data_IF_291875459204
#
_entry.id   IF_291875459204
#
_cell.length_a   1.000
_cell.length_b   1.000
_cell.length_c   1.000
_cell.angle_alpha   90.00
_cell.angle_beta   90.00
_cell.angle_gamma   90.00
#
_symmetry.space_group_name_H-M   'P 1'
#
loop_
_entity.id
_entity.type
_entity.pdbx_description
1 polymer ?
#
# COMPACT_ATOMS: atom_id res chain seq x y z
N UNK A 1 -33.85 -16.81 -25.31
CA UNK A 1 -33.88 -16.92 -24.19
C UNK A 1 -33.79 -16.39 -22.93
N UNK A 2 -34.97 -16.07 -22.28
CA UNK A 2 -35.92 -15.23 -21.56
C UNK A 2 -35.24 -15.50 -19.99
N UNK A 3 -34.70 -13.97 -19.95
CA UNK A 3 -34.35 -13.92 -18.20
C UNK A 3 -35.76 -13.83 -17.13
N UNK A 4 -35.52 -14.75 -16.35
CA UNK A 4 -37.09 -15.13 -15.51
C UNK A 4 -36.59 -14.08 -14.57
N UNK A 5 -37.79 -13.46 -14.55
CA UNK A 5 -37.95 -11.78 -13.06
C UNK A 5 -37.49 -12.06 -11.56
N UNK A 6 -37.14 -13.17 -11.25
CA UNK A 6 -36.01 -13.61 -10.30
C UNK A 6 -34.86 -13.37 -10.88
N UNK A 7 -34.10 -13.71 -12.23
CA UNK A 7 -33.03 -13.82 -12.59
C UNK A 7 -32.44 -12.34 -12.69
N UNK A 8 -33.43 -11.23 -13.38
CA UNK A 8 -33.42 -9.77 -12.99
C UNK A 8 -33.33 -9.35 -11.92
N UNK A 9 -34.10 -9.55 -10.89
CA UNK A 9 -33.70 -8.88 -9.33
C UNK A 9 -32.63 -9.09 -8.60
N UNK A 10 -32.28 -10.97 -9.23
CA UNK A 10 -30.41 -10.85 -8.68
C UNK A 10 -29.69 -10.26 -9.33
N UNK A 11 -29.38 -9.88 -10.33
CA UNK A 11 -28.07 -9.03 -11.25
C UNK A 11 -28.55 -7.65 -10.60
N UNK A 12 -29.66 -7.24 -10.53
CA UNK A 12 -29.98 -5.51 -10.08
C UNK A 12 -28.88 -5.84 -8.18
N UNK A 13 -29.68 -6.72 -7.51
CA UNK A 13 -28.71 -6.42 -6.07
C UNK A 13 -27.13 -7.27 -6.27
N UNK A 14 -26.57 -7.99 -7.41
CA UNK A 14 -25.28 -7.73 -7.28
C UNK A 14 -24.78 -6.71 -7.72
N UNK A 15 -25.25 -5.74 -8.68
CA UNK A 15 -24.88 -4.38 -9.38
C UNK A 15 -24.66 -3.03 -8.15
N UNK A 16 -26.12 -3.38 -7.58
CA UNK A 16 -25.82 -2.11 -6.09
C UNK A 16 -24.66 -2.82 -5.11
N UNK A 17 -24.90 -4.10 -4.88
CA UNK A 17 -23.67 -4.21 -3.69
C UNK A 17 -22.04 -4.16 -4.18
N UNK A 18 -22.08 -4.00 -5.55
CA UNK A 18 -20.84 -3.91 -6.34
C UNK A 18 -21.09 -2.48 -6.34
N UNK A 19 -21.88 -1.44 -7.04
CA UNK A 19 -21.97 -0.06 -6.77
C UNK A 19 -21.73 0.31 -5.33
N UNK A 20 -22.45 0.01 -4.46
CA UNK A 20 -21.66 0.27 -2.70
C UNK A 20 -19.93 0.10 -2.38
N UNK A 21 -19.78 -1.28 -2.61
CA UNK A 21 -18.28 -1.05 -2.37
C UNK A 21 -17.62 -0.21 -3.61
N UNK A 22 -17.81 0.04 -4.57
CA UNK A 22 -17.21 0.95 -5.15
C UNK A 22 -17.14 2.16 -4.73
N UNK A 23 -18.25 2.70 -3.78
CA UNK A 23 -18.06 3.76 -3.25
C UNK A 23 -17.05 4.16 -2.25
N UNK A 24 -17.28 2.97 -1.28
CA UNK A 24 -16.43 2.71 -0.22
C UNK A 24 -15.20 2.78 -0.27
N UNK A 25 -15.19 2.24 -1.46
CA UNK A 25 -13.43 1.89 -2.25
C UNK A 25 -12.40 3.30 -2.86
N UNK A 26 -13.47 3.73 -3.73
CA UNK A 26 -13.26 5.40 -3.73
C UNK A 26 -13.29 6.19 -2.68
N UNK A 27 -14.02 6.32 -1.32
CA UNK A 27 -13.61 7.01 -0.17
C UNK A 27 -12.20 6.73 0.38
N UNK A 28 -12.11 5.52 0.62
CA UNK A 28 -10.90 4.56 0.93
C UNK A 28 -9.65 5.26 0.02
N UNK A 29 -9.50 5.34 -1.27
CA UNK A 29 -8.67 6.20 -2.23
C UNK A 29 -8.41 7.37 -1.89
N UNK A 30 -9.89 7.91 -2.01
CA UNK A 30 -9.66 9.75 -1.62
C UNK A 30 -9.01 10.12 -0.30
N UNK A 31 -8.94 9.70 0.47
CA UNK A 31 -8.79 9.46 2.11
C UNK A 31 -7.24 9.01 1.97
N UNK A 32 -6.72 8.08 1.83
CA UNK A 32 -5.12 7.62 1.18
C UNK A 32 -4.59 8.33 0.43
N UNK A 33 -4.97 9.14 -0.52
CA UNK A 33 -4.39 10.24 -1.80
C UNK A 33 -4.02 11.48 -0.94
N UNK A 34 -5.88 11.80 -0.39
CA UNK A 34 -5.23 13.23 0.48
C UNK A 34 -4.55 12.94 1.27
N UNK A 35 -4.53 11.92 2.24
CA UNK A 35 -3.35 11.91 3.71
C UNK A 35 -2.10 11.67 3.05
N UNK A 36 -1.94 10.77 2.42
CA UNK A 36 -0.40 10.35 1.98
C UNK A 36 0.18 10.86 1.21
N UNK A 37 -0.87 11.36 0.21
CA UNK A 37 0.20 13.19 -0.78
C UNK A 37 0.00 14.29 0.11
N UNK A 38 -0.81 14.78 0.92
CA UNK A 38 -0.58 15.42 2.20
C UNK A 38 0.55 15.72 2.20
N UNK A 39 0.91 14.54 3.17
CA UNK A 39 1.96 13.90 4.19
C UNK A 39 3.01 13.92 3.24
N UNK A 40 3.45 13.44 2.53
CA UNK A 40 4.30 13.81 1.31
C UNK A 40 4.56 14.53 0.77
N UNK A 41 4.20 15.40 0.59
CA UNK A 41 4.16 16.93 -0.04
C UNK A 41 4.67 17.80 0.92
N UNK A 42 4.20 17.25 2.23
CA UNK A 42 5.15 18.28 3.50
C UNK A 42 5.97 17.83 3.93
N UNK A 43 6.85 16.77 3.71
CA UNK A 43 7.79 16.09 3.58
C UNK A 43 8.38 16.42 2.66
N UNK A 44 8.17 16.01 1.37
CA UNK A 44 9.24 16.93 0.41
C UNK A 44 9.48 18.33 0.64
N UNK A 45 8.76 19.46 1.36
CA UNK A 45 9.13 20.22 1.60
C UNK A 45 9.85 21.07 2.57
N UNK A 46 10.41 19.67 3.39
CA UNK A 46 10.80 19.74 4.80
C UNK A 46 12.08 19.05 4.48
N UNK A 47 12.72 18.32 3.35
CA UNK A 47 13.72 18.00 2.76
C UNK A 47 14.21 19.32 2.08
N UNK A 48 14.96 19.99 2.77
CA UNK A 48 15.98 21.52 2.51
C UNK A 48 16.94 21.28 3.53
N UNK A 49 17.39 20.19 4.03
CA UNK A 49 18.62 19.87 5.37
C UNK A 49 19.25 18.90 4.75
N UNK A 50 20.99 18.42 4.73
CA UNK A 50 21.59 17.75 4.50
C UNK A 50 21.95 16.86 5.67
N UNK A 51 20.37 16.71 6.38
CA UNK A 51 20.71 16.23 7.67
C UNK A 51 20.45 14.47 7.66
N UNK A 52 20.71 13.48 7.91
CA UNK A 52 20.68 12.58 8.00
C UNK A 52 18.64 12.22 7.99
N UNK A 53 18.32 12.79 8.62
CA UNK A 53 16.94 12.76 8.49
C UNK A 53 15.96 12.82 7.09
N UNK A 54 16.51 14.56 6.95
CA UNK A 54 16.22 14.84 5.45
C UNK A 54 16.59 13.51 4.30
N UNK A 55 17.78 12.94 4.50
CA UNK A 55 17.79 11.44 3.73
C UNK A 55 16.69 10.59 3.77
N UNK A 56 16.81 9.92 4.95
CA UNK A 56 15.42 9.02 5.27
C UNK A 56 14.09 9.35 5.13
N UNK A 57 14.08 10.65 4.70
CA UNK A 57 12.38 11.29 4.32
C UNK A 57 13.18 11.43 2.61
N UNK A 58 13.81 11.05 1.86
CA UNK A 58 13.64 11.35 0.33
C UNK A 58 13.22 9.65 0.12
N UNK A 59 13.80 8.66 1.30
CA UNK A 59 13.92 7.41 0.54
C UNK A 59 12.26 7.02 0.77
N UNK A 60 11.75 7.02 1.77
CA UNK A 60 10.03 7.01 1.84
C UNK A 60 9.58 7.80 0.78
N UNK A 61 9.51 8.73 0.17
CA UNK A 61 8.55 9.44 -0.47
C UNK A 61 9.11 8.82 -1.91
N UNK A 62 10.56 8.32 -2.37
CA UNK A 62 10.78 7.23 -3.54
C UNK A 62 9.96 5.91 -2.88
N UNK A 63 9.83 5.40 -2.13
CA UNK A 63 9.29 3.98 -1.91
C UNK A 63 7.73 3.83 -1.69
N UNK A 64 7.12 5.78 -1.75
CA UNK A 64 5.66 5.32 -1.84
C UNK A 64 5.13 5.65 -3.23
N UNK A 65 5.90 6.64 -4.25
CA UNK A 65 5.92 6.65 -5.11
C UNK A 65 6.00 5.25 -6.39
N UNK A 66 6.94 4.62 -5.35
CA UNK A 66 7.23 2.79 -5.98
C UNK A 66 5.88 2.41 -5.81
N UNK A 67 5.22 1.88 -4.61
CA UNK A 67 4.20 1.82 -4.27
C UNK A 67 2.73 2.33 -5.15
N UNK A 68 3.00 3.49 -5.07
CA UNK A 68 1.89 3.96 -5.80
C UNK A 68 1.62 3.70 -7.53
N UNK A 69 2.61 3.22 -8.07
CA UNK A 69 3.09 2.83 -9.63
C UNK A 69 2.49 1.45 -9.28
N UNK A 70 2.75 0.61 -8.21
CA UNK A 70 2.54 -0.63 -8.32
C UNK A 70 0.86 -0.75 -8.19
N UNK A 71 0.22 0.29 -7.60
CA UNK A 71 -1.44 0.42 -7.35
C UNK A 71 -2.29 0.30 -8.85
N UNK A 72 -1.94 0.72 -9.87
CA UNK A 72 -1.94 0.68 -10.84
C UNK A 72 -1.88 -0.66 -11.92
N UNK A 73 -0.96 -1.85 -11.69
CA UNK A 73 -1.03 -2.71 -12.61
C UNK A 73 -1.32 -3.96 -11.46
N UNK A 74 -1.95 -3.83 -9.98
CA UNK A 74 -2.23 -5.18 -9.49
C UNK A 74 -3.67 -5.00 -9.28
N UNK A 75 -4.13 -3.37 -9.51
CA UNK A 75 -6.07 -3.48 -9.43
C UNK A 75 -6.02 -2.99 -7.90
N UNK A 76 -7.00 -1.54 -7.93
CA UNK A 76 -6.98 -0.74 -6.54
C UNK A 76 -7.50 -1.07 -5.68
N UNK A 77 -8.52 -2.09 -5.84
CA UNK A 77 -9.21 -2.56 -4.78
C UNK A 77 -8.66 -3.82 -3.92
N UNK A 78 -7.70 -4.45 -4.84
CA UNK A 78 -7.17 -5.89 -4.23
C UNK A 78 -6.03 -5.57 -3.52
N UNK A 79 -4.93 -4.27 -3.78
CA UNK A 79 -4.46 -4.10 -3.33
C UNK A 79 -4.18 -3.59 -1.74
N UNK A 80 -5.11 -2.55 -1.54
CA UNK A 80 -5.60 -2.04 -0.20
C UNK A 80 -5.99 -2.60 0.39
N UNK A 81 -7.23 -3.95 0.14
CA UNK A 81 -7.42 -5.15 0.84
C UNK A 81 -6.23 -5.71 1.03
N UNK A 82 -5.50 -6.31 0.80
CA UNK A 82 -4.35 -7.31 0.60
C UNK A 82 -3.51 -5.84 1.68
N UNK A 83 -3.29 -5.47 1.76
CA UNK A 83 -2.37 -4.16 2.49
C UNK A 83 -2.87 -4.23 4.23
N UNK A 84 -4.50 -3.86 4.55
CA UNK A 84 -4.81 -4.00 5.48
C UNK A 84 -5.07 -5.39 6.19
N UNK A 85 -5.22 -6.57 5.33
CA UNK A 85 -4.83 -7.80 5.76
C UNK A 85 -3.71 -8.11 6.32
N UNK A 86 -2.55 -7.67 5.53
CA UNK A 86 -1.23 -7.69 5.91
C UNK A 86 -0.75 -7.17 7.26
N UNK A 87 -1.31 -5.95 6.98
CA UNK A 87 -1.55 -5.32 8.60
C UNK A 87 -1.92 -6.03 9.89
N UNK A 88 -3.03 -5.98 9.65
CA UNK A 88 -3.86 -7.04 10.89
C UNK A 88 -3.18 -8.53 10.88
N UNK A 89 -2.66 -9.43 10.11
CA UNK A 89 -1.55 -10.65 10.14
C UNK A 89 -0.47 -10.25 10.74
N UNK A 90 0.20 -8.88 10.93
CA UNK A 90 1.54 -8.50 11.12
C UNK A 90 1.11 -8.49 12.80
N UNK A 91 0.08 -7.52 13.09
CA UNK A 91 -0.16 -7.08 14.13
C UNK A 91 -0.41 -8.49 15.08
N UNK A 92 -1.61 -9.20 14.48
CA UNK A 92 -1.71 -10.40 15.48
C UNK A 92 -0.22 -11.21 15.61
N UNK A 93 0.54 -11.00 14.71
CA UNK A 93 2.09 -12.29 14.63
C UNK A 93 3.21 -11.55 15.73
N UNK A 94 3.00 -10.03 15.87
CA UNK A 94 3.98 -9.10 16.65
C UNK A 94 3.63 -8.35 17.52
N UNK A 95 2.16 -8.00 17.55
CA UNK A 95 1.78 -6.64 18.63
C UNK A 95 1.55 -5.29 17.74
N UNK A 96 1.55 -4.33 18.85
CA UNK A 96 1.60 -2.96 18.49
C UNK A 96 3.43 -3.13 18.02
N UNK A 97 3.39 -2.50 16.67
CA UNK A 97 4.92 -1.89 16.54
C UNK A 97 4.92 -0.31 16.69
N UNK A 98 6.02 -0.25 18.01
CA UNK A 98 7.02 1.19 18.32
C UNK A 98 8.03 1.10 18.18
N UNK A 99 8.65 0.92 16.96
CA UNK A 99 9.81 1.42 16.28
C UNK A 99 10.29 2.86 15.99
N UNK A 100 11.50 3.04 16.41
CA UNK A 100 12.42 4.55 15.53
C UNK A 100 12.12 4.40 14.35
N UNK A 101 12.18 5.52 13.86
CA UNK A 101 12.40 6.14 12.38
C UNK A 101 13.37 4.88 11.76
N UNK A 102 14.42 4.95 11.98
CA UNK A 102 16.04 4.15 11.75
C UNK A 102 15.01 3.19 11.73
N UNK A 103 14.75 1.87 12.73
CA UNK A 103 14.42 0.64 12.80
C UNK A 103 13.08 0.44 11.20
N UNK A 104 12.08 1.46 11.13
CA UNK A 104 11.14 1.08 10.44
C UNK A 104 12.02 1.38 9.26
N UNK A 105 13.29 2.25 8.87
CA UNK A 105 13.63 2.45 7.52
C UNK A 105 14.60 0.98 7.51
N UNK A 106 14.94 0.84 8.19
CA UNK A 106 15.77 -0.87 7.98
C UNK A 106 14.45 -1.95 7.70
N UNK A 107 13.42 -2.04 8.11
CA UNK A 107 12.27 -2.66 7.84
C UNK A 107 11.87 -3.08 6.32
N UNK A 108 11.28 -1.38 6.21
CA UNK A 108 11.70 -1.56 4.74
C UNK A 108 11.80 -1.27 4.06
N UNK A 109 13.62 -1.65 3.96
CA UNK A 109 14.61 -1.98 3.11
C UNK A 109 14.58 -3.15 3.02
N UNK A 110 14.24 -3.73 3.81
CA UNK A 110 14.63 -5.32 3.94
C UNK A 110 13.73 -5.96 3.03
N UNK A 111 12.54 -5.66 3.22
CA UNK A 111 11.40 -5.51 2.49
C UNK A 111 11.41 -5.08 0.87
N UNK A 112 11.86 -4.10 0.24
CA UNK A 112 12.24 -3.72 -0.62
C UNK A 112 13.69 -4.63 -1.24
N UNK A 113 14.31 -5.07 -0.66
CA UNK A 113 15.46 -5.95 -0.90
C UNK A 113 14.69 -7.45 -1.35
N UNK A 114 13.92 -7.74 -0.77
CA UNK A 114 12.61 -8.59 -1.11
C UNK A 114 11.97 -8.53 -2.52
N UNK A 115 11.69 -7.59 -2.66
CA UNK A 115 10.98 -7.22 -3.98
C UNK A 115 11.69 -7.31 -5.24
N UNK A 116 13.18 -7.20 -4.72
CA UNK A 116 14.57 -7.02 -6.10
C UNK A 116 15.03 -8.63 -6.03
N UNK A 117 15.20 -9.17 -4.91
CA UNK A 117 15.41 -11.05 -5.08
C UNK A 117 14.30 -11.50 -5.70
N UNK A 118 12.85 -11.15 -5.66
CA UNK A 118 11.71 -11.87 -6.45
C UNK A 118 11.58 -11.35 -8.15
N UNK A 119 11.90 -10.05 -8.15
CA UNK A 119 12.40 -9.71 -9.85
C UNK A 119 13.66 -10.25 -10.22
N UNK A 120 14.74 -10.70 -9.45
CA UNK A 120 15.77 -11.06 -10.17
C UNK A 120 15.33 -12.76 -10.27
N UNK A 121 15.08 -13.36 -9.49
CA UNK A 121 14.78 -14.73 -9.29
C UNK A 121 13.70 -15.32 -10.26
N UNK A 122 12.62 -13.77 -11.21
CA UNK A 122 11.39 -14.43 -12.26
C UNK A 122 12.26 -14.15 -13.59
N UNK A 123 12.04 -16.05 -14.07
CA UNK A 123 12.17 -16.48 -15.09
C UNK A 123 11.51 -15.30 -16.54
N UNK A 124 12.11 -15.61 -17.14
CA UNK A 124 12.63 -14.44 -18.07
C UNK A 124 11.11 -15.02 -19.50
N UNK A 125 9.77 -13.99 -19.43
CA UNK A 125 8.66 -14.60 -20.20
C UNK A 125 7.67 -14.96 -19.29
N UNK A 126 7.48 -14.82 -17.79
CA UNK A 126 6.63 -15.16 -16.82
C UNK A 126 5.79 -13.75 -17.07
N UNK A 127 4.38 -14.21 -16.04
CA UNK A 127 3.64 -13.59 -16.48
C UNK A 127 3.99 -12.23 -14.99
N UNK A 128 4.00 -10.78 -15.22
CA UNK A 128 4.35 -9.94 -14.13
C UNK A 128 2.97 -9.20 -14.14
N UNK A 129 3.20 -8.63 -12.68
CA UNK A 129 3.77 -9.11 -11.75
C UNK A 129 4.01 -11.00 -11.08
N UNK A 130 4.57 -11.59 -10.85
CA UNK A 130 4.54 -12.82 -10.01
C UNK A 130 3.86 -12.43 -8.61
N UNK A 131 2.92 -13.63 -8.61
CA UNK A 131 2.62 -14.08 -7.07
C UNK A 131 3.54 -13.37 -5.90
N UNK A 132 4.80 -13.90 -6.22
CA UNK A 132 5.56 -13.62 -5.15
C UNK A 132 5.97 -12.40 -5.21
N UNK A 133 6.70 -11.44 -6.16
CA UNK A 133 6.60 -9.88 -6.52
C UNK A 133 5.42 -9.00 -5.77
N UNK A 134 3.83 -9.40 -5.82
CA UNK A 134 2.61 -8.73 -5.37
C UNK A 134 2.77 -9.19 -3.95
N UNK A 135 3.23 -9.80 -3.53
CA UNK A 135 3.34 -10.70 -1.77
C UNK A 135 4.37 -9.19 -1.36
N UNK A 136 5.43 -8.92 -1.68
CA UNK A 136 6.38 -8.41 -1.22
C UNK A 136 6.41 -6.94 -0.90
N UNK A 137 5.60 -6.48 -2.42
CA UNK A 137 4.66 -5.11 -2.39
C UNK A 137 3.72 -5.15 -1.34
N UNK A 138 2.68 -6.17 -1.14
CA UNK A 138 2.08 -5.58 -0.51
C UNK A 138 2.54 -5.72 1.28
N UNK A 139 3.54 -6.49 1.48
CA UNK A 139 4.43 -5.79 3.37
C UNK A 139 5.28 -5.15 3.26
N UNK A 140 5.99 -4.59 1.88
CA UNK A 140 6.41 -3.22 1.80
C UNK A 140 5.05 -2.16 2.41
N UNK A 141 4.29 -2.28 1.29
CA UNK A 141 3.13 -1.24 1.84
C UNK A 141 2.38 -1.41 3.04
N UNK A 142 2.48 -2.57 3.59
CA UNK A 142 1.93 -2.73 5.26
C UNK A 142 2.80 -2.13 6.31
N UNK A 143 4.21 -2.42 5.77
CA UNK A 143 5.49 -1.46 6.64
C UNK A 143 4.95 0.24 6.81
N UNK A 144 5.32 0.74 5.11
CA UNK A 144 4.96 1.94 5.25
C UNK A 144 3.94 2.24 5.90
N UNK A 145 3.12 1.92 5.89
CA UNK A 145 1.44 2.40 6.64
C UNK A 145 1.64 2.23 8.08
N UNK A 146 2.54 1.35 8.98
CA UNK A 146 2.53 1.14 9.83
C UNK A 146 3.58 2.55 10.35
N UNK A 147 4.82 2.32 9.62
CA UNK A 147 5.64 3.69 10.01
C UNK A 147 5.26 5.41 9.92
N UNK A 148 4.38 5.03 8.94
CA UNK A 148 3.94 6.73 8.59
C UNK A 148 2.89 6.93 10.25
N UNK A 149 1.96 6.07 10.18
CA UNK A 149 0.89 5.74 11.11
C UNK A 149 1.56 6.03 12.73
N UNK A 150 2.57 5.44 12.78
CA UNK A 150 3.54 5.17 14.39
C UNK A 150 4.12 6.56 14.91
N UNK A 151 4.28 7.30 13.89
CA UNK A 151 5.09 8.72 14.04
C UNK A 151 4.25 9.76 13.92
N UNK A 152 4.72 10.88 14.83
CA UNK A 152 3.84 12.18 14.24
C UNK A 152 4.41 12.99 14.08
N UNK A 153 5.04 13.23 12.36
CA UNK A 153 5.97 13.79 11.50
C UNK A 153 5.92 14.70 11.36
N UNK A 154 4.75 15.75 12.07
CA UNK A 154 4.77 16.98 12.37
C UNK A 154 4.78 17.93 13.55
N UNK A 155 5.34 17.36 15.21
CA UNK A 155 5.06 17.82 16.12
C UNK A 155 6.65 17.72 16.83
N UNK A 156 8.03 18.09 16.06
CA UNK A 156 9.00 17.98 16.62
C UNK A 156 9.91 19.43 16.74
#
# INVERSE_FOLDING_TARGET
MEITRTQFHGLIQVQWEAREKEKDTKYLVDQWNTKISAKFGELARSINDNSADSMLLQDIVILADLLRSWYWVIGKEDFFHATEKEREFQDARWGQQEHSRRKWFMIAAEEAGEIAEAIENTKEGSEYPTEKITEEIIQLSAVLEAWVTSHDWFYE
#
